data_IF_516063558925
#
_entry.id   IF_516063558925
#
_cell.length_a   1.000
_cell.length_b   1.000
_cell.length_c   1.000
_cell.angle_alpha   90.00
_cell.angle_beta   90.00
_cell.angle_gamma   90.00
#
_symmetry.space_group_name_H-M   'P 1'
#
loop_
_entity.id
_entity.type
_entity.pdbx_description
1 polymer ?
#
# COMPACT_ATOMS: atom_id res chain seq x y z
N UNK A 1 -43.04 50.83 0.73
CA UNK A 1 -42.49 50.23 2.15
C UNK A 1 -42.34 49.37 2.21
N UNK A 2 -40.98 48.49 2.62
CA UNK A 2 -41.14 46.50 2.85
C UNK A 2 -40.86 46.25 1.12
N UNK A 3 -39.58 46.41 1.08
CA UNK A 3 -38.67 45.60 0.09
C UNK A 3 -38.02 44.36 1.32
N UNK A 4 -37.91 43.39 0.66
CA UNK A 4 -36.98 42.18 0.79
C UNK A 4 -37.60 41.23 1.70
N UNK A 5 -37.93 40.09 1.08
CA UNK A 5 -37.78 38.58 1.45
C UNK A 5 -37.26 37.84 0.56
N UNK A 6 -35.69 37.75 1.01
CA UNK A 6 -34.81 36.40 0.90
C UNK A 6 -35.33 35.48 0.38
N UNK A 7 -33.83 35.38 -1.59
CA UNK A 7 -33.73 34.79 -1.49
C UNK A 7 -32.98 33.67 -1.00
N UNK A 8 -33.41 32.27 -0.41
CA UNK A 8 -32.19 31.28 0.46
C UNK A 8 -32.80 29.87 -0.20
N UNK A 9 -32.20 29.39 -1.03
CA UNK A 9 -32.55 27.75 -1.15
C UNK A 9 -32.04 27.38 -2.19
N UNK A 10 -30.64 27.64 -2.96
CA UNK A 10 -29.66 27.55 -3.36
C UNK A 10 -28.13 27.23 -3.27
N UNK A 11 -27.55 27.07 -1.53
CA UNK A 11 -26.49 26.16 -1.49
C UNK A 11 -26.65 24.58 -0.23
N UNK A 12 -26.59 23.90 -1.17
CA UNK A 12 -25.78 23.02 -0.42
C UNK A 12 -25.76 21.71 -1.61
N UNK A 13 -24.33 21.64 -2.07
CA UNK A 13 -24.18 21.43 -2.95
C UNK A 13 -22.53 21.39 -3.63
N UNK A 14 -21.39 22.03 -1.97
CA UNK A 14 -20.61 22.04 -2.60
C UNK A 14 -19.26 21.73 -0.93
N UNK A 15 -18.93 20.56 -0.75
CA UNK A 15 -17.19 20.38 0.11
C UNK A 15 -17.14 19.04 0.45
N UNK A 16 -17.27 18.23 -0.79
CA UNK A 16 -16.50 17.10 -0.27
C UNK A 16 -15.09 16.95 -1.21
N UNK A 17 -14.89 17.93 -1.94
CA UNK A 17 -13.33 17.39 -3.56
C UNK A 17 -12.10 17.69 -3.00
N UNK A 18 -12.43 18.73 -1.72
CA UNK A 18 -10.76 19.89 -1.55
C UNK A 18 -10.23 19.14 -0.56
N UNK A 19 -10.49 17.82 0.35
CA UNK A 19 -9.61 16.92 1.16
C UNK A 19 -9.12 16.36 0.65
N UNK A 20 -10.08 15.26 -0.48
CA UNK A 20 -9.52 13.98 -1.54
C UNK A 20 -8.19 15.00 -2.35
N UNK A 21 -8.35 15.83 -2.85
CA UNK A 21 -7.47 16.71 -3.59
C UNK A 21 -6.01 17.05 -2.62
N UNK A 22 -5.97 17.40 -1.60
CA UNK A 22 -5.18 17.93 -0.98
C UNK A 22 -3.97 16.50 -0.61
N UNK A 23 -4.58 15.69 0.18
CA UNK A 23 -4.28 14.13 0.56
C UNK A 23 -3.23 13.44 -1.10
N UNK A 24 -4.06 13.63 -1.88
CA UNK A 24 -3.00 13.02 -3.24
C UNK A 24 -1.93 13.90 -3.60
N UNK A 25 -2.11 15.02 -2.94
CA UNK A 25 -0.90 16.14 -3.33
C UNK A 25 0.31 15.33 -2.39
N UNK A 26 0.59 15.27 -0.97
CA UNK A 26 0.56 14.99 -0.28
C UNK A 26 1.29 13.85 -0.42
N UNK A 27 1.13 12.56 -0.29
CA UNK A 27 1.13 11.44 -0.49
C UNK A 27 1.43 11.16 -2.09
N UNK A 28 1.62 11.73 -3.02
CA UNK A 28 2.31 12.47 -4.48
C UNK A 28 3.89 12.70 -4.13
N UNK A 29 3.93 13.69 -3.17
CA UNK A 29 5.13 14.33 -2.98
C UNK A 29 6.20 13.38 -2.56
N UNK A 30 5.58 12.67 -1.12
CA UNK A 30 6.08 11.36 -0.79
C UNK A 30 6.66 10.01 -1.63
N UNK A 31 5.94 10.06 -2.39
CA UNK A 31 6.38 9.04 -3.32
C UNK A 31 7.51 9.47 -4.26
N UNK A 32 7.56 10.28 -4.61
CA UNK A 32 8.86 11.63 -5.53
C UNK A 32 9.82 11.68 -4.59
N UNK A 33 9.68 12.14 -3.52
CA UNK A 33 10.86 11.68 -2.66
C UNK A 33 11.48 10.74 -2.55
N UNK A 34 10.85 9.51 -1.86
CA UNK A 34 11.31 8.28 -2.03
C UNK A 34 12.17 7.89 -3.45
N UNK A 35 11.46 8.18 -4.73
CA UNK A 35 12.72 7.68 -5.95
C UNK A 35 13.14 8.58 -5.91
N UNK A 36 13.50 9.58 -5.38
CA UNK A 36 15.04 10.94 -5.78
C UNK A 36 15.45 10.39 -4.65
N UNK A 37 15.50 10.12 -3.06
CA UNK A 37 16.23 9.67 -2.39
C UNK A 37 16.58 8.12 -2.43
N UNK A 38 16.12 7.53 -3.44
CA UNK A 38 16.64 6.22 -3.88
C UNK A 38 16.36 4.88 -2.34
N UNK A 39 14.92 5.84 -1.57
CA UNK A 39 14.21 4.38 -0.71
C UNK A 39 13.40 3.91 -1.77
N UNK A 40 13.02 4.39 -2.73
CA UNK A 40 13.04 2.79 -4.36
C UNK A 40 13.62 2.41 -4.99
N UNK A 41 14.47 1.50 -5.16
CA UNK A 41 15.39 1.45 -6.07
C UNK A 41 14.81 1.17 -7.82
N UNK A 42 14.35 2.09 -8.06
CA UNK A 42 13.82 1.84 -9.50
C UNK A 42 14.27 1.50 -10.91
N UNK A 43 15.45 1.49 -10.83
CA UNK A 43 16.40 1.29 -11.98
C UNK A 43 16.97 0.06 -11.82
N UNK A 44 17.06 -0.66 -10.45
CA UNK A 44 17.13 -1.76 -10.11
C UNK A 44 15.92 -2.64 -10.31
N UNK A 45 14.75 -2.06 -9.91
CA UNK A 45 13.63 -2.57 -10.51
C UNK A 45 13.39 -3.08 -11.76
N UNK A 46 13.35 -1.94 -12.62
CA UNK A 46 13.03 -1.61 -13.89
C UNK A 46 14.25 -2.85 -14.96
N UNK A 47 14.88 -3.02 -14.29
CA UNK A 47 16.06 -4.39 -14.68
C UNK A 47 15.86 -5.39 -14.29
N UNK A 48 14.99 -6.04 -13.72
CA UNK A 48 14.31 -6.98 -12.78
C UNK A 48 13.00 -7.27 -13.47
N UNK A 49 12.46 -6.50 -13.92
CA UNK A 49 11.53 -6.58 -14.65
C UNK A 49 10.89 -7.05 -16.50
N UNK A 50 12.85 -6.54 -16.25
CA UNK A 50 12.79 -6.21 -18.10
C UNK A 50 12.79 -7.64 -18.55
N UNK A 51 11.78 -7.77 -19.78
CA UNK A 51 11.81 -8.95 -20.48
C UNK A 51 11.16 -9.96 -20.12
N UNK A 52 10.88 -10.23 -18.18
CA UNK A 52 10.12 -11.14 -17.73
C UNK A 52 8.74 -11.50 -17.88
N UNK A 53 8.52 -12.67 -17.94
CA UNK A 53 6.96 -12.64 -17.17
C UNK A 53 6.61 -12.57 -15.42
N UNK A 54 5.38 -12.41 -15.17
CA UNK A 54 4.73 -11.78 -14.21
C UNK A 54 5.04 -13.25 -13.52
N UNK A 55 5.52 -13.07 -12.21
CA UNK A 55 5.84 -14.06 -11.09
C UNK A 55 5.52 -13.53 -9.85
N UNK A 56 6.02 -14.34 -9.06
CA UNK A 56 5.95 -13.99 -7.06
C UNK A 56 7.07 -13.45 -7.35
N UNK A 57 8.38 -13.73 -7.57
CA UNK A 57 9.62 -13.12 -7.55
C UNK A 57 9.53 -11.92 -7.52
N UNK A 58 8.45 -11.19 -8.80
CA UNK A 58 8.52 -9.90 -8.84
C UNK A 58 8.28 -9.08 -7.68
N UNK A 59 7.07 -9.85 -7.14
CA UNK A 59 6.43 -8.96 -5.55
C UNK A 59 7.70 -8.70 -4.34
N UNK A 60 8.31 -10.07 -4.12
CA UNK A 60 9.76 -10.42 -3.81
C UNK A 60 10.56 -9.26 -3.67
N UNK A 61 11.05 -8.84 -5.25
CA UNK A 61 11.98 -8.07 -5.46
C UNK A 61 11.41 -6.63 -5.59
N UNK A 62 10.52 -6.26 -5.61
CA UNK A 62 9.78 -4.96 -5.10
C UNK A 62 9.64 -4.60 -3.50
N UNK A 63 9.02 -5.63 -2.97
CA UNK A 63 9.56 -5.05 -1.11
C UNK A 63 11.30 -5.08 -1.49
N UNK A 64 11.63 -6.14 -1.35
CA UNK A 64 13.32 -6.11 -1.06
C UNK A 64 14.25 -5.14 -1.33
N UNK A 65 13.24 -3.87 -2.37
CA UNK A 65 14.41 -2.97 -3.38
C UNK A 65 13.40 -1.81 -2.71
N UNK A 66 12.63 -2.03 -1.56
CA UNK A 66 12.12 -0.85 -1.02
C UNK A 66 12.14 -0.25 0.61
N UNK A 67 13.21 0.76 0.47
CA UNK A 67 13.80 0.53 2.00
C UNK A 67 12.43 1.24 2.78
N UNK A 68 10.88 0.62 3.53
CA UNK A 68 9.95 1.47 4.37
C UNK A 68 10.79 1.94 5.40
N UNK A 69 12.04 1.84 5.94
CA UNK A 69 13.01 2.32 6.91
C UNK A 69 13.21 3.82 6.25
N UNK A 70 14.02 4.17 5.18
CA UNK A 70 13.98 5.40 4.59
C UNK A 70 12.97 6.16 4.44
N UNK A 71 11.91 5.45 3.62
CA UNK A 71 10.47 6.51 3.51
C UNK A 71 9.93 6.51 4.85
N UNK A 72 9.90 6.34 6.08
CA UNK A 72 9.59 6.42 7.19
C UNK A 72 10.27 7.27 7.65
N UNK A 73 11.35 7.47 8.10
CA UNK A 73 12.79 7.84 8.97
C UNK A 73 13.54 8.45 8.06
N UNK A 74 14.52 8.02 7.45
CA UNK A 74 15.92 8.59 7.00
C UNK A 74 16.00 9.44 6.11
N UNK A 75 14.97 8.93 5.06
CA UNK A 75 15.08 9.76 4.19
C UNK A 75 14.06 11.09 3.43
N UNK A 76 12.71 10.59 3.76
CA UNK A 76 10.99 10.98 3.13
C UNK A 76 10.55 11.38 4.73
N UNK A 77 11.06 11.59 5.46
CA UNK A 77 9.92 11.78 7.35
C UNK A 77 9.22 12.87 6.95
N UNK A 78 9.42 14.07 6.75
CA UNK A 78 8.99 15.15 6.57
C UNK A 78 7.62 15.17 5.40
N UNK A 79 7.75 14.63 4.11
CA UNK A 79 6.78 14.52 3.44
C UNK A 79 5.85 13.02 4.04
N UNK A 80 6.31 11.91 4.63
CA UNK A 80 5.71 11.03 5.02
C UNK A 80 4.85 11.37 6.29
N UNK A 81 5.33 12.26 7.12
CA UNK A 81 4.40 13.47 8.18
C UNK A 81 3.26 13.59 7.58
N UNK A 82 3.35 14.45 6.21
CA UNK A 82 2.41 15.39 5.68
C UNK A 82 1.10 14.63 5.11
N UNK A 83 1.84 13.39 4.50
CA UNK A 83 0.82 12.14 4.11
C UNK A 83 0.27 11.79 5.08
N UNK A 84 -1.30 12.13 4.87
CA UNK A 84 -2.10 10.71 6.16
C UNK A 84 -1.73 9.55 6.05
N UNK A 85 -1.81 8.85 4.97
CA UNK A 85 -1.61 7.20 4.67
C UNK A 85 -0.07 7.17 5.54
N UNK A 86 1.15 7.41 5.21
CA UNK A 86 1.98 7.15 5.48
C UNK A 86 2.51 7.30 6.90
N UNK A 87 1.80 8.63 7.60
CA UNK A 87 1.53 8.82 8.77
C UNK A 87 0.99 8.01 9.74
N UNK A 88 0.11 7.77 9.15
CA UNK A 88 -0.97 6.17 9.63
C UNK A 88 -0.06 4.96 9.82
N UNK A 89 0.10 4.84 8.71
CA UNK A 89 1.30 3.27 8.44
C UNK A 89 1.92 2.95 9.46
N UNK A 90 2.78 4.16 9.31
CA UNK A 90 4.25 4.61 10.38
C UNK A 90 4.00 4.55 11.92
N UNK A 91 2.76 4.88 12.45
CA UNK A 91 2.12 5.21 13.82
C UNK A 91 1.52 3.86 13.85
N UNK A 92 1.12 2.98 13.41
CA UNK A 92 0.99 1.82 13.40
C UNK A 92 1.99 0.49 13.82
N UNK A 93 2.96 0.54 12.83
CA UNK A 93 4.18 0.25 13.01
C UNK A 93 4.94 -0.04 14.70
N UNK A 94 4.71 1.34 15.10
CA UNK A 94 5.42 1.95 16.01
C UNK A 94 4.21 0.81 17.09
N UNK A 95 2.91 1.22 17.28
CA UNK A 95 2.03 0.49 18.25
C UNK A 95 2.30 -0.92 18.36
N UNK A 96 2.44 -1.51 16.81
CA UNK A 96 2.66 -3.17 16.43
C UNK A 96 3.94 -3.65 17.27
N UNK A 97 5.34 -2.58 17.09
CA UNK A 97 6.38 -3.29 17.95
C UNK A 97 6.37 -2.85 19.50
N UNK A 98 5.40 -2.00 19.71
CA UNK A 98 5.09 -1.69 21.30
C UNK A 98 4.54 -2.37 21.66
N UNK A 99 3.54 -3.62 21.00
CA UNK A 99 2.61 -4.26 21.45
C UNK A 99 1.09 -3.75 21.73
N UNK A 100 1.07 -2.75 21.13
CA UNK A 100 -0.07 -2.12 21.42
C UNK A 100 -1.48 -2.08 20.30
N UNK A 101 -2.48 -2.23 20.81
CA UNK A 101 -3.61 -1.68 19.77
C UNK A 101 -3.96 -0.65 19.51
N UNK A 102 -3.90 -0.40 18.08
CA UNK A 102 -3.83 1.29 17.48
C UNK A 102 -5.45 1.11 17.06
N UNK A 103 -6.13 2.54 16.78
CA UNK A 103 -7.10 2.62 16.11
C UNK A 103 -7.54 1.98 15.04
N UNK A 104 -8.04 0.97 15.46
CA UNK A 104 -8.78 -0.01 14.03
C UNK A 104 -9.20 0.06 12.78
N UNK A 105 -8.43 0.48 11.61
CA UNK A 105 -8.68 0.79 9.83
C UNK A 105 -8.72 -0.98 9.78
N UNK A 106 -7.90 -1.66 9.90
CA UNK A 106 -8.27 -3.03 9.52
C UNK A 106 -7.62 -4.50 10.73
N UNK A 107 -8.25 -4.99 11.73
CA UNK A 107 -8.23 -5.61 12.40
C UNK A 107 -7.48 -7.03 12.12
N UNK A 108 -7.85 -7.65 11.32
CA UNK A 108 -7.29 -8.62 10.77
C UNK A 108 -5.43 -8.71 10.40
N UNK A 109 -5.23 -7.56 9.96
CA UNK A 109 -3.58 -7.21 9.47
C UNK A 109 -3.02 -6.70 11.26
N UNK A 110 -4.34 -6.04 12.23
CA UNK A 110 -3.35 -5.76 13.37
C UNK A 110 -2.89 -7.06 13.80
N UNK A 111 -3.83 -7.96 13.83
CA UNK A 111 -3.92 -9.36 14.68
C UNK A 111 -3.22 -9.88 14.14
N UNK A 112 -2.66 -10.32 13.14
CA UNK A 112 -1.68 -10.53 12.28
C UNK A 112 -0.18 -10.39 12.61
N UNK A 113 -0.14 -8.97 12.67
CA UNK A 113 1.00 -8.48 12.96
C UNK A 113 1.24 -8.39 14.53
N UNK A 114 0.27 -8.31 15.46
CA UNK A 114 0.61 -8.73 16.97
C UNK A 114 1.16 -10.05 16.84
N UNK A 115 0.72 -11.20 15.75
CA UNK A 115 0.95 -12.32 16.58
C UNK A 115 2.36 -12.96 15.61
N UNK A 116 2.86 -12.20 14.61
CA UNK A 116 4.02 -12.06 14.30
C UNK A 116 5.08 -11.40 15.13
N UNK A 117 5.01 -10.88 16.16
CA UNK A 117 5.90 -9.85 17.09
C UNK A 117 5.68 -10.96 18.02
N UNK A 118 4.99 -11.77 18.86
CA UNK A 118 4.54 -12.21 19.89
C UNK A 118 5.29 -13.94 19.73
N UNK A 119 5.37 -13.99 18.52
CA UNK A 119 5.45 -15.64 17.93
C UNK A 119 6.86 -15.60 17.52
N UNK A 120 7.39 -14.62 17.11
CA UNK A 120 8.96 -14.19 16.81
C UNK A 120 9.95 -14.51 17.29
N UNK A 121 9.75 -14.31 19.17
CA UNK A 121 11.06 -14.30 20.03
C UNK A 121 11.62 -13.06 20.20
N UNK A 122 11.24 -11.78 19.70
CA UNK A 122 11.51 -10.76 19.30
C UNK A 122 12.88 -10.78 18.21
N UNK A 123 12.51 -11.59 17.44
CA UNK A 123 13.96 -12.02 16.26
C UNK A 123 13.38 -11.23 14.93
N UNK A 124 13.89 -9.57 15.33
CA UNK A 124 13.88 -8.51 13.64
C UNK A 124 13.46 -9.69 12.55
N UNK A 125 14.11 -10.59 11.87
CA UNK A 125 14.26 -11.17 10.71
C UNK A 125 13.24 -12.14 10.66
N UNK A 126 12.61 -12.66 11.27
CA UNK A 126 11.41 -13.30 11.49
C UNK A 126 10.00 -12.68 11.93
N UNK A 127 10.25 -11.62 12.58
CA UNK A 127 9.17 -10.17 12.05
C UNK A 127 8.71 -9.59 11.05
N UNK A 128 9.92 -9.20 10.44
CA UNK A 128 10.46 -8.94 9.05
C UNK A 128 9.72 -9.93 8.03
N UNK A 129 9.92 -10.80 8.16
CA UNK A 129 9.16 -12.30 6.91
C UNK A 129 8.01 -11.98 7.65
N UNK A 130 7.52 -12.62 8.56
CA UNK A 130 6.53 -12.36 8.64
C UNK A 130 5.03 -11.27 8.59
N UNK A 131 5.67 -10.44 8.58
CA UNK A 131 5.01 -8.84 8.64
C UNK A 131 4.63 -8.54 6.74
N UNK A 132 6.27 -8.90 6.06
CA UNK A 132 5.52 -8.85 4.78
C UNK A 132 5.31 -10.09 3.41
N UNK A 133 5.39 -10.99 4.40
CA UNK A 133 5.15 -12.29 3.66
C UNK A 133 3.60 -13.07 4.37
N UNK A 134 3.36 -12.85 5.09
CA UNK A 134 2.06 -13.59 5.62
C UNK A 134 1.06 -12.39 5.94
N UNK A 135 1.54 -11.41 6.34
CA UNK A 135 0.30 -10.56 7.16
C UNK A 135 -0.24 -9.28 5.83
N UNK A 136 0.74 -9.48 4.86
CA UNK A 136 0.59 -8.77 3.58
C UNK A 136 -0.32 -8.97 2.68
N UNK A 137 -0.67 -10.77 3.03
CA UNK A 137 -1.99 -11.45 1.93
C UNK A 137 -3.28 -10.14 2.61
N UNK A 138 -3.60 -9.73 3.86
CA UNK A 138 -4.75 -9.52 4.63
C UNK A 138 -5.12 -7.95 3.67
N UNK A 139 -4.09 -7.17 3.14
CA UNK A 139 -4.42 -6.38 2.17
C UNK A 139 -4.89 -6.61 0.56
N UNK A 140 -5.05 -7.62 0.36
CA UNK A 140 -5.42 -8.23 -0.65
C UNK A 140 -6.75 -9.54 -0.98
N UNK A 141 -6.47 -10.13 0.17
CA UNK A 141 -7.73 -10.94 0.27
C UNK A 141 -9.08 -10.22 0.54
N UNK A 142 -8.97 -9.10 0.51
CA UNK A 142 -10.41 -8.25 0.79
C UNK A 142 -10.79 -7.87 2.21
N UNK A 143 -10.28 -8.02 3.01
CA UNK A 143 -10.14 -7.53 4.15
C UNK A 143 -9.95 -6.36 5.07
N UNK A 144 -8.97 -5.73 4.30
CA UNK A 144 -8.41 -4.41 4.30
C UNK A 144 -8.22 -3.55 2.82
N UNK A 145 -9.49 -3.44 2.80
CA UNK A 145 -9.26 -2.35 1.21
C UNK A 145 -8.37 -0.93 1.15
N UNK A 146 -8.86 -0.22 1.87
CA UNK A 146 -7.51 0.85 2.71
C UNK A 146 -6.29 0.32 2.27
N UNK A 147 -5.72 -0.79 2.84
CA UNK A 147 -4.26 -0.97 2.62
C UNK A 147 -4.45 -1.35 0.94
N UNK A 148 -4.74 -2.04 0.62
CA UNK A 148 -4.84 -2.24 -0.70
C UNK A 148 -4.94 -1.03 -1.83
N UNK A 149 -6.01 -0.26 -1.63
CA UNK A 149 -5.80 0.82 -2.15
C UNK A 149 -4.89 1.75 -2.01
N UNK A 150 -4.14 1.97 -0.69
CA UNK A 150 -2.88 2.23 -1.00
C UNK A 150 -1.44 1.73 -1.46
N UNK A 151 -1.13 0.71 -0.98
CA UNK A 151 -0.18 0.10 -1.60
C UNK A 151 -0.48 -0.21 -3.55
N UNK A 152 -1.67 -0.12 -3.83
CA UNK A 152 -1.95 -0.38 -5.66
C UNK A 152 -1.06 1.06 -5.92
N UNK A 153 -1.38 1.74 -5.32
CA UNK A 153 -1.34 3.50 -5.89
C UNK A 153 -0.19 3.70 -5.62
N UNK A 154 0.67 3.19 -5.08
CA UNK A 154 2.22 3.30 -4.81
C UNK A 154 3.23 2.53 -5.83
N UNK A 155 2.73 1.18 -6.13
CA UNK A 155 3.27 0.91 -7.38
C UNK A 155 2.44 1.26 -8.56
N UNK A 156 1.41 1.69 -8.85
CA UNK A 156 0.90 2.41 -10.30
C UNK A 156 2.19 3.36 -10.20
N UNK A 157 2.64 4.20 -9.22
CA UNK A 157 3.24 5.30 -9.33
C UNK A 157 4.99 5.17 -9.78
N UNK A 158 5.37 3.90 -9.02
CA UNK A 158 6.54 3.13 -9.38
C UNK A 158 6.56 2.37 -10.63
N UNK A 159 5.78 2.14 -10.73
CA UNK A 159 5.39 0.94 -12.27
C UNK A 159 5.34 2.63 -13.54
N UNK A 160 4.50 3.66 -13.48
CA UNK A 160 4.40 4.67 -14.35
C UNK A 160 6.02 4.89 -14.57
N UNK A 161 6.74 5.60 -13.04
CA UNK A 161 8.12 6.09 -13.35
C UNK A 161 9.32 4.78 -14.06
N UNK A 162 9.23 4.19 -13.98
CA UNK A 162 9.72 2.76 -14.02
C UNK A 162 9.69 2.31 -15.36
N UNK A 163 8.61 2.99 -16.30
CA UNK A 163 7.77 2.28 -17.07
C UNK A 163 7.79 0.65 -17.27
N UNK A 164 7.72 -0.12 -16.36
CA UNK A 164 7.32 -1.25 -16.34
C UNK A 164 6.69 -2.02 -17.69
N UNK A 165 5.56 -1.38 -17.61
CA UNK A 165 4.53 -1.77 -18.52
C UNK A 165 5.65 -2.30 -19.69
N UNK A 166 6.08 -1.74 -20.37
CA UNK A 166 6.75 -1.69 -21.77
C UNK A 166 8.00 -3.01 -21.51
N UNK A 167 8.45 -2.94 -20.60
CA UNK A 167 9.32 -3.90 -20.46
C UNK A 167 9.13 -5.69 -19.35
N UNK A 168 7.87 -5.60 -19.29
CA UNK A 168 7.63 -6.84 -18.59
C UNK A 168 6.80 -7.47 -20.23
N UNK A 169 7.43 -8.65 -20.22
CA UNK A 169 7.64 -9.15 -21.43
C UNK A 169 5.50 -9.66 -21.62
N UNK A 170 5.45 -9.15 -23.00
CA UNK A 170 3.95 -9.35 -23.49
C UNK A 170 2.50 -8.69 -22.47
N UNK A 171 2.98 -7.72 -21.73
CA UNK A 171 2.23 -6.86 -21.11
C UNK A 171 1.53 -5.95 -21.86
N UNK A 172 0.36 -5.81 -21.72
CA UNK A 172 -0.33 -4.39 -22.49
C UNK A 172 -1.49 -3.72 -21.39
N UNK A 173 -1.71 -4.24 -20.21
CA UNK A 173 -2.85 -3.87 -19.73
C UNK A 173 -2.18 -2.47 -18.69
N UNK A 174 -2.83 -1.59 -17.69
CA UNK A 174 -2.18 -0.59 -16.94
C UNK A 174 -1.94 -0.97 -15.84
N UNK A 175 -1.11 -0.57 -14.69
CA UNK A 175 -0.50 -0.32 -13.96
C UNK A 175 -1.09 -1.33 -12.96
N UNK A 176 -1.72 -0.83 -12.68
CA UNK A 176 -3.23 -1.59 -11.33
C UNK A 176 -3.39 -2.96 -11.72
N UNK A 177 -3.58 -3.15 -12.57
CA UNK A 177 -4.18 -5.14 -13.22
C UNK A 177 -2.53 -5.82 -12.95
N UNK A 178 -1.28 -4.96 -13.61
CA UNK A 178 0.01 -5.20 -13.32
C UNK A 178 0.08 -5.89 -11.81
N UNK A 179 -0.48 -5.27 -10.96
CA UNK A 179 0.42 -5.28 -9.90
C UNK A 179 -1.02 -6.32 -8.86
N UNK A 180 -2.07 -6.19 -9.69
CA UNK A 180 -2.78 -7.73 -9.13
C UNK A 180 -2.25 -8.89 -9.35
N UNK A 181 -1.87 -9.10 -10.65
CA UNK A 181 -1.36 -10.42 -11.58
C UNK A 181 -0.29 -10.51 -10.55
N UNK A 182 0.46 -9.65 -10.38
CA UNK A 182 1.99 -9.92 -9.90
C UNK A 182 1.48 -10.49 -7.93
N UNK A 183 0.52 -9.79 -7.31
CA UNK A 183 -0.27 -10.66 -6.12
C UNK A 183 -1.36 -11.19 -6.03
N UNK A 184 -1.31 -11.98 -7.65
CA UNK A 184 -2.18 -13.40 -7.25
C UNK A 184 -1.01 -14.39 -7.56
N UNK A 185 -0.37 -14.06 -8.49
CA UNK A 185 1.03 -14.71 -8.55
C UNK A 185 1.96 -15.09 -7.45
N UNK A 186 2.04 -13.86 -6.56
CA UNK A 186 2.90 -13.87 -5.09
C UNK A 186 1.96 -14.84 -4.38
N UNK A 187 0.60 -15.06 -3.77
CA UNK A 187 -0.10 -15.37 -2.99
C UNK A 187 -1.09 -16.58 -3.70
N UNK A 188 -1.23 -16.69 -4.73
CA UNK A 188 -1.84 -18.02 -5.28
C UNK A 188 -2.48 -19.14 -4.31
N UNK A 189 -1.73 -19.98 -3.46
CA UNK A 189 -2.06 -20.95 -2.83
C UNK A 189 -3.06 -20.26 -1.45
N UNK A 190 -2.76 -19.04 -0.95
CA UNK A 190 -3.90 -18.60 0.27
C UNK A 190 -4.87 -18.08 -1.13
N UNK A 191 -4.86 -17.73 -2.33
CA UNK A 191 -6.06 -17.32 -2.92
C UNK A 191 -7.44 -19.07 -3.10
N UNK A 192 -6.55 -19.28 -3.18
CA UNK A 192 -6.86 -20.56 -3.32
C UNK A 192 -7.57 -21.14 -2.27
N UNK A 193 -7.13 -21.73 -1.42
CA UNK A 193 -7.41 -22.08 -0.20
C UNK A 193 -8.47 -21.21 0.67
N UNK A 194 -8.17 -19.75 0.56
CA UNK A 194 -9.67 -18.89 0.57
C UNK A 194 -11.01 -18.71 -0.01
N UNK A 195 -10.51 -19.11 -1.35
CA UNK A 195 -11.94 -20.06 -2.20
C UNK A 195 -12.51 -20.80 -1.65
N UNK A 196 -11.58 -22.13 -1.06
CA UNK A 196 -12.15 -23.38 -1.36
C UNK A 196 -13.00 -23.14 0.25
N UNK A 197 -12.73 -22.95 0.99
CA UNK A 197 -12.94 -21.99 2.51
C UNK A 197 -14.68 -21.53 2.45
N UNK A 198 -14.49 -20.84 1.40
CA UNK A 198 -16.10 -19.58 1.10
C UNK A 198 -16.42 -20.74 0.31
N UNK A 199 -16.16 -21.52 -0.26
CA UNK A 199 -16.96 -22.73 -1.36
C UNK A 199 -17.82 -23.96 -0.56
N UNK A 200 -17.95 -23.78 1.11
CA UNK A 200 -17.54 -24.76 1.73
C UNK A 200 -19.23 -23.96 3.17
N UNK A 201 -19.41 -23.30 2.19
CA UNK A 201 -20.77 -22.64 3.39
C UNK A 201 -21.67 -22.57 2.54
N UNK A 202 -22.04 -23.49 1.67
CA UNK A 202 -23.70 -23.72 1.34
C UNK A 202 -23.99 -24.63 1.75
#
# INVERSE_FOLDING_TARGET
>A
MITDFLLVLSILAVSTTWGASNINKQCRDLLQCSIQKKCVNLPVLSKLVDGKNISAQMYDDIDKYTDYGCIFTTGCQDECNDCPLCLTSKLQIVDILSGEKSSNECPTLMDCALKCVSESNQDIFQINKCLRQDCAFHCFDGSCPKCSGFITRVFNQMCAAGNFRQKVKGYSGPCYEMFHEIVRAKFSDRFENNGKTKGHSG
#
